data_IF_115811019671
#
_entry.id   IF_115811019671
#
_cell.length_a   1.000
_cell.length_b   1.000
_cell.length_c   1.000
_cell.angle_alpha   90.00
_cell.angle_beta   90.00
_cell.angle_gamma   90.00
#
_symmetry.space_group_name_H-M   'P 1'
#
loop_
_entity.id
_entity.type
_entity.pdbx_description
1 polymer ?
#
# COMPACT_ATOMS: atom_id res chain seq x y z
N UNK A 1 -14.32 -14.83 7.93
CA UNK A 1 -13.52 -14.52 6.75
C UNK A 1 -12.32 -14.12 7.18
N UNK A 2 -10.76 -14.12 6.74
CA UNK A 2 -10.04 -13.49 7.07
C UNK A 2 -8.49 -13.47 6.35
N UNK A 3 -8.10 -12.14 6.19
CA UNK A 3 -7.13 -11.55 5.50
C UNK A 3 -5.85 -11.38 6.27
N UNK A 4 -4.92 -11.78 5.79
CA UNK A 4 -3.09 -11.37 6.11
C UNK A 4 -2.75 -10.33 5.49
N UNK A 5 -2.27 -9.15 6.11
CA UNK A 5 -1.74 -7.93 5.65
C UNK A 5 -0.18 -8.09 6.42
N UNK A 6 0.59 -8.15 5.50
CA UNK A 6 1.96 -7.61 5.68
C UNK A 6 2.45 -5.75 5.37
N UNK A 7 2.53 -5.49 6.41
CA UNK A 7 3.67 -3.94 6.18
C UNK A 7 4.86 -4.16 5.79
N UNK A 8 5.09 -2.73 5.12
CA UNK A 8 6.44 -2.72 4.38
C UNK A 8 7.58 -2.79 5.39
N UNK A 9 6.91 -3.15 6.56
CA UNK A 9 8.59 -3.63 7.77
C UNK A 9 8.47 -5.12 8.05
N UNK A 10 7.84 -6.07 7.54
CA UNK A 10 7.82 -7.42 8.15
C UNK A 10 6.60 -7.52 8.83
N UNK A 11 5.82 -6.86 9.55
CA UNK A 11 4.07 -6.58 10.38
C UNK A 11 3.71 -7.86 9.56
N UNK A 12 3.17 -8.51 10.79
CA UNK A 12 1.69 -9.29 10.25
C UNK A 12 0.64 -8.92 11.13
N UNK A 13 -0.34 -8.75 10.36
CA UNK A 13 -1.99 -8.33 10.76
C UNK A 13 -2.98 -9.47 10.20
N UNK A 14 -3.51 -9.81 11.34
CA UNK A 14 -4.56 -10.53 10.46
C UNK A 14 -5.82 -10.07 10.88
N UNK A 15 -6.64 -9.87 10.19
CA UNK A 15 -8.05 -9.05 9.84
C UNK A 15 -9.49 -10.29 9.56
N UNK A 16 -9.71 -10.22 10.93
CA UNK A 16 -11.28 -10.96 10.69
C UNK A 16 -12.45 -10.46 10.52
N UNK A 17 -13.07 -11.12 10.03
CA UNK A 17 -14.36 -10.68 9.71
C UNK A 17 -15.47 -11.32 10.09
N UNK A 18 -16.98 -11.04 10.40
CA UNK A 18 -17.73 -12.26 11.11
C UNK A 18 -18.90 -11.10 10.32
N UNK A 19 -20.03 -11.60 9.99
CA UNK A 19 -21.15 -10.94 9.27
C UNK A 19 -22.25 -12.03 9.27
N UNK A 20 -22.74 -11.58 10.69
CA UNK A 20 -24.34 -12.56 10.75
C UNK A 20 -25.26 -11.96 9.33
N UNK A 21 -25.52 -12.87 8.99
CA UNK A 21 -26.56 -12.96 7.18
C UNK A 21 -28.37 -12.45 7.98
N UNK A 22 -28.49 -13.18 9.23
CA UNK A 22 -30.09 -12.68 9.48
C UNK A 22 -29.62 -11.88 10.50
N UNK A 23 -28.90 -11.51 11.37
CA UNK A 23 -29.31 -10.74 12.23
C UNK A 23 -28.55 -9.78 11.51
N UNK A 24 -27.52 -9.26 10.86
CA UNK A 24 -27.14 -8.33 10.43
C UNK A 24 -26.27 -7.48 11.58
N UNK A 25 -25.29 -8.40 12.17
CA UNK A 25 -24.46 -7.77 12.79
C UNK A 25 -22.91 -7.94 12.23
N UNK A 26 -22.07 -7.08 11.99
CA UNK A 26 -20.63 -7.25 11.59
C UNK A 26 -19.56 -6.53 12.89
N UNK A 27 -18.95 -7.77 12.79
CA UNK A 27 -17.45 -7.35 13.61
C UNK A 27 -16.45 -7.39 12.73
N UNK A 28 -15.21 -6.67 12.48
CA UNK A 28 -13.74 -6.43 12.47
C UNK A 28 -12.83 -6.61 13.51
N UNK A 29 -11.89 -7.39 12.98
CA UNK A 29 -11.24 -7.62 14.56
C UNK A 29 -9.81 -7.02 13.45
N UNK A 30 -8.48 -7.02 13.72
CA UNK A 30 -7.15 -7.31 13.23
C UNK A 30 -6.39 -7.68 14.91
N UNK A 31 -5.80 -8.59 14.76
CA UNK A 31 -4.88 -9.43 15.94
C UNK A 31 -5.88 -9.48 17.14
N UNK A 32 -7.13 -10.05 16.89
CA UNK A 32 -7.59 -10.61 17.65
C UNK A 32 -8.58 -9.45 18.68
N UNK A 33 -8.61 -7.93 17.92
CA UNK A 33 -8.90 -7.10 18.61
C UNK A 33 -9.70 -6.53 18.04
N UNK A 34 -11.03 -5.99 18.34
CA UNK A 34 -12.06 -5.35 17.70
C UNK A 34 -12.35 -4.22 17.36
N UNK A 35 -12.07 -3.96 16.05
CA UNK A 35 -11.88 -2.70 15.83
C UNK A 35 -13.24 -1.98 14.99
N UNK A 36 -14.23 -2.82 14.23
CA UNK A 36 -15.44 -2.42 14.13
C UNK A 36 -16.41 -3.26 14.22
N UNK A 37 -17.43 -2.21 15.13
CA UNK A 37 -19.15 -3.05 15.32
C UNK A 37 -20.06 -2.47 14.64
N UNK A 38 -20.91 -2.89 13.63
CA UNK A 38 -22.11 -2.80 13.20
C UNK A 38 -23.17 -3.58 13.73
N UNK A 39 -24.79 -2.77 13.24
CA UNK A 39 -25.37 -3.20 13.51
C UNK A 39 -26.29 -3.65 12.34
N UNK A 40 -27.64 -4.06 12.03
CA UNK A 40 -28.43 -3.79 10.97
C UNK A 40 -27.90 -3.97 9.46
N UNK A 41 -27.05 -4.48 9.04
CA UNK A 41 -25.97 -4.46 7.81
C UNK A 41 -26.56 -5.70 6.71
N UNK A 42 -27.72 -5.10 5.97
CA UNK A 42 -28.25 -6.13 5.57
C UNK A 42 -28.10 -5.69 3.65
N UNK A 43 -27.08 -4.41 3.36
CA UNK A 43 -27.03 -3.89 2.06
C UNK A 43 -25.55 -4.20 1.89
N UNK A 44 -24.78 -3.49 0.86
CA UNK A 44 -23.95 -2.96 0.63
C UNK A 44 -23.45 -2.14 1.61
N UNK A 45 -22.02 -2.36 2.25
CA UNK A 45 -21.28 -1.48 2.92
C UNK A 45 -20.11 -1.55 3.06
N UNK A 46 -18.90 -0.06 2.89
CA UNK A 46 -17.47 -0.42 3.16
C UNK A 46 -17.52 0.24 4.59
N UNK A 47 -16.55 0.04 4.97
CA UNK A 47 -15.36 0.55 6.30
C UNK A 47 -14.08 0.84 5.95
N UNK A 48 -13.78 1.55 6.50
CA UNK A 48 -12.33 2.19 6.06
C UNK A 48 -11.92 2.32 7.82
N UNK A 49 -10.45 1.69 8.18
CA UNK A 49 -9.90 1.55 9.54
C UNK A 49 -8.60 1.66 9.10
N UNK A 50 -7.94 2.08 9.83
CA UNK A 50 -6.45 2.47 10.22
C UNK A 50 -5.64 1.09 10.46
N UNK A 51 -5.14 0.65 9.63
CA UNK A 51 -3.84 -0.58 10.42
C UNK A 51 -2.65 -0.11 10.20
N UNK A 52 -1.35 0.16 11.47
CA UNK A 52 -0.58 0.56 11.40
C UNK A 52 -0.12 2.04 10.51
N UNK A 53 -0.61 2.73 10.82
CA UNK A 53 -0.62 4.19 9.85
C UNK A 53 -0.75 3.75 8.34
N UNK A 54 -1.68 2.77 7.95
CA UNK A 54 -2.59 2.43 6.57
C UNK A 54 -4.14 2.28 6.56
N UNK A 55 -4.15 3.04 5.84
CA UNK A 55 -5.76 3.22 5.19
C UNK A 55 -6.17 1.92 4.53
N UNK A 56 -7.02 1.06 5.26
CA UNK A 56 -7.38 -0.30 4.55
C UNK A 56 -9.07 0.08 4.19
N UNK A 57 -9.57 -0.41 3.37
CA UNK A 57 -10.67 -0.43 3.00
C UNK A 57 -11.26 -2.10 2.95
N UNK A 58 -12.43 -2.01 3.90
CA UNK A 58 -13.30 -3.61 3.95
C UNK A 58 -14.53 -3.05 3.04
N UNK A 59 -14.67 -3.72 1.73
CA UNK A 59 -16.02 -4.14 1.20
C UNK A 59 -16.57 -4.89 1.40
N UNK A 60 -17.93 -4.74 1.76
CA UNK A 60 -19.13 -5.73 2.00
C UNK A 60 -19.80 -5.83 0.67
N UNK A 61 -19.93 -6.54 -0.12
CA UNK A 61 -21.38 -6.37 -1.12
C UNK A 61 -21.92 -7.28 -1.20
N UNK A 62 -23.49 -6.84 -1.45
CA UNK A 62 -24.28 -7.53 -1.72
C UNK A 62 -24.53 -8.05 -3.20
N UNK A 63 -24.98 -9.02 -4.05
CA UNK A 63 -25.29 -9.42 -5.23
C UNK A 63 -26.23 -10.83 -5.22
N UNK A 64 -27.30 -10.29 -5.26
CA UNK A 64 -28.31 -11.07 -4.44
C UNK A 64 -28.74 -11.28 -3.54
N UNK A 65 -28.77 -12.91 -3.01
CA UNK A 65 -28.81 -13.17 -1.65
C UNK A 65 -27.36 -13.49 -1.51
N UNK A 66 -26.62 -13.24 -1.82
CA UNK A 66 -25.00 -13.50 -1.55
C UNK A 66 -24.26 -12.42 -1.15
N UNK A 67 -23.17 -12.29 0.05
CA UNK A 67 -22.75 -11.30 0.29
C UNK A 67 -20.96 -11.79 0.00
N UNK A 68 -20.37 -10.58 -0.89
CA UNK A 68 -18.89 -11.10 -0.56
C UNK A 68 -18.26 -10.15 -0.28
N UNK A 69 -16.60 -10.28 0.22
CA UNK A 69 -16.27 -9.43 0.63
C UNK A 69 -14.84 -9.03 0.28
N UNK A 70 -14.12 -8.22 0.29
CA UNK A 70 -12.98 -7.82 0.51
C UNK A 70 -12.37 -6.69 0.63
N UNK A 71 -10.85 -6.77 1.33
CA UNK A 71 -9.84 -5.89 1.62
C UNK A 71 -9.00 -5.13 0.92
N UNK A 72 -8.93 -3.82 0.63
CA UNK A 72 -7.85 -3.56 -0.25
C UNK A 72 -7.58 -2.29 0.82
N UNK A 73 -6.10 -1.68 0.50
CA UNK A 73 -5.09 -0.53 0.95
C UNK A 73 -5.16 0.25 0.30
N UNK A 74 -5.86 1.56 0.58
CA UNK A 74 -6.08 2.80 -0.13
C UNK A 74 -4.53 2.83 0.03
N UNK A 75 -3.68 3.41 -1.14
CA UNK A 75 -2.35 4.29 -1.57
C UNK A 75 -2.34 4.95 -1.53
N UNK A 76 -3.80 5.88 -2.33
CA UNK A 76 -3.77 7.13 -2.33
C UNK A 76 -4.07 8.17 -1.09
N UNK A 77 -4.61 7.45 -0.17
CA UNK A 77 -5.00 8.60 0.50
C UNK A 77 -3.71 9.30 1.13
N UNK A 78 -3.80 10.49 1.84
CA UNK A 78 -3.04 11.10 2.81
C UNK A 78 -2.70 10.59 4.28
N UNK A 79 -1.84 9.16 4.34
CA UNK A 79 -1.53 8.60 5.35
C UNK A 79 -0.50 9.10 5.50
N UNK A 80 0.65 8.47 7.13
CA UNK A 80 2.11 8.57 6.84
C UNK A 80 2.28 7.53 6.55
N UNK A 81 1.93 6.26 6.00
CA UNK A 81 2.73 5.68 5.44
C UNK A 81 2.76 5.42 3.92
N UNK A 82 1.71 6.05 3.24
CA UNK A 82 1.82 6.66 1.61
C UNK A 82 2.80 7.73 1.31
N UNK A 83 2.90 8.87 2.51
CA UNK A 83 3.89 9.95 2.63
C UNK A 83 5.45 9.44 2.76
N UNK A 84 5.38 8.27 2.90
CA UNK A 84 6.99 7.53 3.52
C UNK A 84 7.06 6.82 2.13
N UNK A 85 6.15 6.31 1.27
CA UNK A 85 6.27 5.57 0.52
C UNK A 85 6.56 6.59 -0.68
N UNK A 86 5.87 7.50 -0.77
CA UNK A 86 6.26 8.69 -1.67
C UNK A 86 7.29 9.65 -1.87
N UNK A 87 8.21 9.84 -0.36
CA UNK A 87 9.07 10.21 -0.23
C UNK A 87 9.92 9.13 -0.93
N UNK A 88 10.54 8.16 -0.32
CA UNK A 88 11.49 6.84 -0.67
C UNK A 88 11.14 6.58 -2.54
N UNK A 89 10.32 6.76 -3.03
CA UNK A 89 10.13 6.42 -4.15
C UNK A 89 10.96 7.80 -5.16
N UNK A 90 10.59 9.34 -4.87
CA UNK A 90 11.18 10.38 -5.11
C UNK A 90 12.89 10.46 -4.58
N UNK A 91 13.34 10.11 -3.92
CA UNK A 91 14.89 9.74 -3.26
C UNK A 91 15.62 8.37 -4.15
N UNK A 92 14.43 7.63 -4.33
CA UNK A 92 15.36 6.28 -5.68
C UNK A 92 15.63 7.02 -6.42
N UNK A 93 14.79 8.07 -7.30
CA UNK A 93 14.92 8.41 -8.46
C UNK A 93 15.95 9.38 -8.82
N UNK A 94 15.51 10.34 -7.45
CA UNK A 94 16.89 11.26 -7.99
C UNK A 94 18.23 10.48 -7.72
N UNK A 95 18.53 9.63 -6.84
CA UNK A 95 19.78 9.16 -6.84
C UNK A 95 20.20 8.22 -8.57
N UNK A 96 19.10 7.65 -8.76
CA UNK A 96 19.47 6.64 -10.05
C UNK A 96 19.90 7.77 -11.43
N UNK A 97 19.25 9.28 -11.46
CA UNK A 97 19.62 10.35 -11.86
C UNK A 97 21.35 10.86 -11.86
N UNK A 98 21.25 11.21 -10.50
CA UNK A 98 22.63 11.47 -10.07
C UNK A 98 23.86 10.52 -10.67
N UNK A 99 23.95 9.31 -10.35
CA UNK A 99 24.86 8.03 -10.91
C UNK A 99 25.13 8.23 -12.53
N UNK A 100 23.54 8.02 -13.27
CA UNK A 100 23.49 8.26 -14.50
C UNK A 100 24.74 9.70 -15.04
N UNK A 101 24.46 10.58 -14.19
CA UNK A 101 24.97 12.14 -14.79
C UNK A 101 26.52 11.79 -14.45
N UNK A 102 26.82 11.16 -13.30
CA UNK A 102 28.10 11.03 -12.94
C UNK A 102 28.69 10.12 -13.89
N UNK A 103 28.43 8.50 -14.13
CA UNK A 103 28.74 8.11 -15.61
C UNK A 103 28.99 8.94 -16.76
N UNK A 104 28.23 9.16 -17.34
CA UNK A 104 28.31 9.81 -18.71
C UNK A 104 29.09 11.08 -18.42
N UNK A 105 29.41 11.60 -17.65
CA UNK A 105 30.78 12.50 -17.44
C UNK A 105 32.04 12.00 -17.26
N UNK A 106 32.01 10.90 -16.59
CA UNK A 106 33.71 9.86 -16.72
C UNK A 106 33.44 9.51 -18.19
N UNK A 107 32.47 9.09 -18.94
CA UNK A 107 33.00 8.17 -20.33
C UNK A 107 33.19 9.68 -21.00
N UNK A 108 32.25 10.77 -20.89
CA UNK A 108 33.03 12.16 -22.04
C UNK A 108 34.07 12.95 -21.40
N UNK A 109 34.77 12.33 -20.15
CA UNK A 109 36.53 13.52 -19.86
C UNK A 109 36.89 12.12 -20.63
N UNK A 110 37.04 10.71 -20.39
CA UNK A 110 37.83 9.73 -20.93
C UNK A 110 37.58 9.68 -22.82
N UNK A 111 36.78 9.92 -23.51
CA UNK A 111 36.52 10.12 -24.83
C UNK A 111 37.51 11.54 -24.85
N UNK A 112 37.29 12.42 -24.26
CA UNK A 112 38.00 14.02 -24.90
C UNK A 112 39.13 13.76 -24.96
N UNK A 113 39.78 13.21 -23.97
CA UNK A 113 41.29 12.51 -23.45
C UNK A 113 42.04 11.84 -24.22
N UNK A 114 41.30 10.60 -24.73
CA UNK A 114 41.60 9.55 -25.74
C UNK A 114 42.15 10.56 -27.24
N UNK A 115 41.13 11.28 -27.52
CA UNK A 115 40.81 12.26 -28.57
C UNK A 115 41.70 13.09 -28.72
N UNK A 116 41.98 13.66 -27.49
CA UNK A 116 42.73 14.87 -27.32
C UNK A 116 44.35 14.47 -27.93
N UNK A 117 45.01 12.99 -27.46
CA UNK A 117 46.15 12.70 -27.57
C UNK A 117 46.66 11.70 -29.14
N UNK A 118 45.11 11.58 -29.55
CA UNK A 118 45.54 11.26 -31.13
C UNK A 118 45.70 12.36 -31.98
N UNK A 119 45.95 13.50 -32.07
CA UNK A 119 46.06 14.85 -32.60
C UNK A 119 47.36 15.33 -32.35
N UNK A 120 48.57 14.45 -31.25
CA UNK A 120 49.77 14.46 -31.28
C UNK A 120 50.82 13.42 -31.42
#
# INVERSE_FOLDING_TARGET
MHWTYLDDYGGRYKVGLYHGKQSGHVMVLCNGRVIVIDFNVFESKKYSFLINDELCDLHLERVDNRFSYGLEIDRKADTPANARRRKRNRTDWIQSLVCAAIMFAIIGISVFFVLGKGYF
#
